data_IF_395512543453
#
_entry.id   IF_395512543453
#
_cell.length_a   1.000
_cell.length_b   1.000
_cell.length_c   1.000
_cell.angle_alpha   90.00
_cell.angle_beta   90.00
_cell.angle_gamma   90.00
#
_symmetry.space_group_name_H-M   'P 1'
#
loop_
_entity.id
_entity.type
_entity.pdbx_description
1 polymer ?
#
# COMPACT_ATOMS: atom_id res chain seq x y z
N UNK A 1 0.89 -9.95 20.31
CA UNK A 1 0.47 -9.70 19.12
C UNK A 1 0.75 -8.22 18.71
N UNK A 2 0.28 -7.33 19.55
CA UNK A 2 0.82 -5.59 18.99
C UNK A 2 1.85 -5.48 18.67
N UNK A 3 3.16 -6.17 18.91
CA UNK A 3 4.69 -6.01 18.30
C UNK A 3 4.72 -6.32 16.89
N UNK A 4 4.17 -7.65 16.58
CA UNK A 4 3.58 -7.90 15.18
C UNK A 4 3.04 -8.00 14.10
N UNK A 5 2.10 -6.79 14.62
CA UNK A 5 1.19 -5.71 14.08
C UNK A 5 1.75 -4.98 13.30
N UNK A 6 2.82 -4.26 14.61
CA UNK A 6 3.05 -3.07 13.57
C UNK A 6 4.58 -3.54 13.12
N UNK A 7 5.07 -4.49 13.14
CA UNK A 7 5.83 -5.13 12.21
C UNK A 7 5.48 -5.16 11.06
N UNK A 8 4.32 -5.87 10.83
CA UNK A 8 3.47 -5.71 9.68
C UNK A 8 3.26 -5.16 9.01
N UNK A 9 2.34 -4.23 9.71
CA UNK A 9 2.38 -2.92 8.60
C UNK A 9 3.62 -1.92 8.82
N UNK A 10 4.36 -1.94 9.01
CA UNK A 10 6.05 -1.31 8.67
C UNK A 10 6.39 -2.42 7.44
N UNK A 11 6.28 -3.97 7.53
CA UNK A 11 6.46 -4.36 5.99
C UNK A 11 5.77 -3.78 4.89
N UNK A 12 4.27 -3.43 5.00
CA UNK A 12 3.49 -3.38 4.15
C UNK A 12 4.12 -1.65 3.28
N UNK A 13 4.18 -0.92 4.37
CA UNK A 13 4.47 0.27 3.70
C UNK A 13 5.95 0.32 3.45
N UNK A 14 6.71 -0.43 3.96
CA UNK A 14 8.28 -0.25 3.07
C UNK A 14 8.24 -0.69 1.81
N UNK A 15 7.53 -2.15 1.31
CA UNK A 15 6.83 -2.54 0.45
C UNK A 15 6.35 -1.08 -0.83
N UNK A 16 5.25 -0.53 -0.02
CA UNK A 16 4.82 0.77 -1.01
C UNK A 16 6.00 1.26 -1.69
N UNK A 17 6.77 1.48 -0.81
CA UNK A 17 7.74 2.64 -0.46
C UNK A 17 8.39 2.60 -2.02
N UNK A 18 9.43 1.27 -1.72
CA UNK A 18 10.19 0.77 -2.70
C UNK A 18 9.30 0.05 -4.00
N UNK A 19 8.44 0.00 -4.52
CA UNK A 19 7.57 0.17 -5.39
C UNK A 19 7.48 1.28 -6.23
N UNK A 20 7.18 2.43 -5.09
CA UNK A 20 6.91 3.45 -5.07
C UNK A 20 8.33 4.36 -6.10
N UNK A 21 9.33 4.38 -5.51
CA UNK A 21 10.64 4.48 -5.74
C UNK A 21 10.86 3.63 -7.20
N UNK A 22 11.03 2.49 -7.52
CA UNK A 22 10.93 1.83 -8.50
C UNK A 22 10.73 2.35 -9.83
N UNK A 23 8.96 2.71 -9.79
CA UNK A 23 8.38 3.14 -10.40
C UNK A 23 8.58 4.77 -10.79
N UNK A 24 8.99 5.16 -10.02
CA UNK A 24 8.99 6.53 -10.25
C UNK A 24 10.41 6.92 -10.96
N UNK A 25 11.05 5.53 -11.45
CA UNK A 25 12.27 5.54 -12.46
C UNK A 25 11.43 5.23 -13.65
N UNK A 26 10.62 4.39 -14.17
CA UNK A 26 9.75 4.26 -14.68
C UNK A 26 9.51 5.62 -15.32
N UNK A 27 8.67 6.38 -14.83
CA UNK A 27 8.46 7.70 -14.79
C UNK A 27 8.95 8.85 -15.31
N UNK A 28 10.61 9.01 -14.81
CA UNK A 28 11.67 9.85 -15.00
C UNK A 28 12.38 9.30 -16.67
N UNK A 29 12.10 7.73 -16.82
CA UNK A 29 12.65 7.66 -18.08
C UNK A 29 11.44 7.83 -18.95
N UNK A 30 10.35 7.50 -19.09
CA UNK A 30 9.42 8.39 -19.90
C UNK A 30 9.15 9.54 -19.75
N UNK A 31 9.52 10.58 -19.10
CA UNK A 31 9.99 12.14 -18.93
C UNK A 31 11.34 12.49 -20.21
N UNK A 32 12.18 11.68 -20.06
CA UNK A 32 13.16 11.30 -20.74
C UNK A 32 13.27 11.06 -21.88
N UNK A 33 12.20 10.36 -22.65
CA UNK A 33 11.78 9.99 -24.25
C UNK A 33 10.85 11.27 -24.38
N UNK A 34 9.85 11.49 -23.50
CA UNK A 34 9.33 12.86 -24.09
C UNK A 34 9.81 14.34 -24.83
N UNK A 35 11.33 14.08 -23.38
CA UNK A 35 12.10 15.34 -24.14
C UNK A 35 12.76 15.38 -25.46
N UNK A 36 13.26 13.73 -25.66
CA UNK A 36 14.02 13.42 -26.65
C UNK A 36 13.19 13.36 -27.97
N UNK A 37 11.84 13.33 -27.60
CA UNK A 37 11.17 13.45 -29.23
C UNK A 37 9.74 12.20 -29.14
N UNK A 38 9.99 11.69 -28.47
CA UNK A 38 8.86 10.58 -28.29
C UNK A 38 8.06 10.85 -27.11
N UNK A 39 7.49 12.26 -27.09
CA UNK A 39 6.32 12.61 -26.47
C UNK A 39 4.72 11.77 -26.19
N UNK A 40 4.65 11.02 -26.86
CA UNK A 40 3.64 9.54 -26.91
C UNK A 40 3.96 8.54 -26.41
N UNK A 41 5.14 8.11 -26.63
CA UNK A 41 5.40 7.01 -25.37
C UNK A 41 6.04 7.31 -23.98
N UNK A 42 6.27 8.49 -24.31
CA UNK A 42 6.94 8.61 -23.16
C UNK A 42 5.92 8.84 -21.57
N UNK A 43 5.21 9.81 -21.99
CA UNK A 43 4.43 10.53 -21.45
C UNK A 43 3.28 8.85 -21.32
N UNK A 44 3.46 8.23 -21.75
CA UNK A 44 2.26 6.32 -21.88
C UNK A 44 2.92 6.28 -21.18
N UNK A 45 4.19 5.90 -20.82
CA UNK A 45 5.60 5.04 -20.05
C UNK A 45 5.06 6.27 -17.99
N UNK A 46 4.95 7.31 -18.68
CA UNK A 46 4.65 8.19 -16.92
C UNK A 46 3.40 7.92 -16.67
N UNK A 47 2.32 7.85 -17.80
CA UNK A 47 0.94 7.58 -17.09
C UNK A 47 1.07 5.90 -16.56
N UNK A 48 1.59 5.25 -16.86
CA UNK A 48 1.57 3.63 -16.51
C UNK A 48 2.15 3.57 -15.04
N UNK A 49 3.67 4.35 -14.93
CA UNK A 49 4.31 4.24 -13.70
C UNK A 49 3.71 4.85 -12.93
N UNK A 50 2.52 5.83 -12.83
CA UNK A 50 1.80 6.98 -12.19
C UNK A 50 0.56 5.91 -11.60
N UNK A 51 0.31 4.86 -12.55
CA UNK A 51 -1.19 3.82 -12.54
C UNK A 51 -0.62 2.63 -11.45
N UNK A 52 0.89 2.30 -11.45
CA UNK A 52 0.76 0.95 -11.12
C UNK A 52 1.30 1.61 -9.50
N UNK A 53 1.86 2.72 -9.12
CA UNK A 53 2.04 3.45 -8.00
C UNK A 53 0.42 3.54 -7.00
N UNK A 54 -0.17 3.79 -7.93
CA UNK A 54 -1.36 4.02 -7.26
C UNK A 54 -2.35 2.60 -6.98
N UNK A 55 -2.35 1.44 -7.50
CA UNK A 55 -2.63 0.80 -7.82
C UNK A 55 -1.91 -0.27 -6.66
N UNK A 56 -0.42 -0.08 -6.85
CA UNK A 56 0.08 -1.10 -5.61
C UNK A 56 -0.03 -0.41 -4.11
N UNK A 57 0.19 1.16 -3.74
CA UNK A 57 -0.67 1.63 -2.94
C UNK A 57 -2.00 1.34 -2.46
N UNK A 58 -2.82 1.24 -3.45
CA UNK A 58 -4.37 0.91 -2.91
C UNK A 58 -4.71 -0.79 -2.33
N UNK A 59 -3.73 -1.53 -3.17
CA UNK A 59 -3.81 -2.82 -3.02
C UNK A 59 -3.31 -3.32 -1.46
N UNK A 60 -1.85 -2.76 -0.86
CA UNK A 60 -1.48 -2.82 0.27
C UNK A 60 -2.59 -1.85 1.40
N UNK A 61 -2.53 -1.21 0.87
CA UNK A 61 -3.69 0.00 1.95
C UNK A 61 -4.97 -0.91 1.78
N UNK A 62 -5.61 -1.53 1.43
CA UNK A 62 -6.51 -2.22 1.60
C UNK A 62 -6.66 -3.59 2.43
N UNK A 63 -5.17 -3.99 2.16
CA UNK A 63 -4.95 -5.43 3.04
C UNK A 63 -4.39 -5.15 4.35
N UNK A 64 -3.81 -3.40 4.71
CA UNK A 64 -3.46 -2.90 5.93
C UNK A 64 -4.70 -2.92 6.82
N UNK A 65 -5.77 -1.94 5.77
CA UNK A 65 -7.32 -1.92 6.71
C UNK A 65 -7.81 -3.31 6.77
N UNK A 66 -8.16 -3.99 6.30
CA UNK A 66 -8.40 -5.65 6.38
C UNK A 66 -7.89 -6.25 7.43
N UNK A 67 -6.34 -6.37 8.07
CA UNK A 67 -6.07 -6.74 8.94
C UNK A 67 -6.48 -6.33 10.53
N UNK A 68 -6.46 -4.81 9.70
CA UNK A 68 -6.72 -4.61 11.10
C UNK A 68 -8.13 -3.98 11.70
N UNK A 69 -9.31 -4.14 10.49
CA UNK A 69 -10.41 -3.92 11.03
C UNK A 69 -10.60 -5.83 11.92
N UNK A 70 -10.19 -6.95 11.12
CA UNK A 70 -10.21 -7.99 11.87
C UNK A 70 -9.75 -8.07 13.09
N UNK A 71 -8.53 -7.84 13.34
CA UNK A 71 -8.17 -7.37 14.54
C UNK A 71 -9.07 -6.37 16.10
N UNK A 72 -9.56 -5.42 15.49
CA UNK A 72 -10.42 -4.78 16.08
C UNK A 72 -11.92 -5.59 16.46
N UNK A 73 -12.18 -6.58 15.65
CA UNK A 73 -13.40 -7.25 16.11
C UNK A 73 -12.84 -8.16 16.86
N UNK A 74 -11.85 -8.95 16.83
CA UNK A 74 -11.38 -9.72 17.43
C UNK A 74 -11.18 -9.24 18.76
N UNK A 75 -10.61 -8.19 19.35
CA UNK A 75 -10.74 -7.28 20.52
C UNK A 75 -11.83 -6.72 21.24
N UNK A 76 -12.66 -6.71 20.15
CA UNK A 76 -14.74 -6.41 20.63
C UNK A 76 -14.88 -7.17 20.96
N UNK A 77 -14.65 -9.20 20.84
CA UNK A 77 -15.49 -9.81 20.66
C UNK A 77 -14.78 -10.37 22.30
N UNK A 78 -13.28 -10.44 22.45
CA UNK A 78 -12.93 -10.29 23.88
C UNK A 78 -13.42 -9.72 24.94
N UNK A 79 -13.97 -8.71 24.96
CA UNK A 79 -13.87 -7.64 25.47
C UNK A 79 -15.66 -7.68 26.16
N UNK A 80 -16.43 -8.37 25.18
CA UNK A 80 -17.84 -8.83 24.86
C UNK A 80 -17.95 -9.96 25.66
N UNK A 81 -16.47 -10.63 25.29
CA UNK A 81 -16.83 -12.37 26.39
C UNK A 81 -16.36 -12.03 28.00
N UNK A 82 -15.38 -10.79 27.74
CA UNK A 82 -15.25 -10.45 29.45
C UNK A 82 -16.45 -9.68 30.23
N UNK A 83 -17.13 -9.09 29.51
CA UNK A 83 -18.46 -8.63 30.10
C UNK A 83 -19.47 -9.55 30.23
N UNK A 84 -19.49 -10.65 29.24
CA UNK A 84 -20.65 -11.29 29.71
C UNK A 84 -20.56 -12.44 30.85
N UNK A 85 -18.83 -12.78 31.46
CA UNK A 85 -18.71 -13.47 32.10
C UNK A 85 -18.74 -13.26 33.62
N UNK A 86 -18.65 -11.77 33.84
CA UNK A 86 -18.78 -11.02 34.62
C UNK A 86 -20.15 -11.23 35.71
N UNK A 87 -21.15 -11.61 35.15
CA UNK A 87 -22.41 -11.75 35.92
C UNK A 87 -22.44 -13.46 36.44
#
# INVERSE_FOLDING_TARGET
MIGKRIQDNIEAVTKIAADSVRKSGEIVEGAGEALTGDVMGGVGRMATGAADIATSSATEGVKLARENLDAAREASDAVADKVTRRD
#
